data_IF_828413685828
#
_entry.id   IF_828413685828
#
_cell.length_a   1.000
_cell.length_b   1.000
_cell.length_c   1.000
_cell.angle_alpha   90.00
_cell.angle_beta   90.00
_cell.angle_gamma   90.00
#
_symmetry.space_group_name_H-M   'P 1'
#
loop_
_entity.id
_entity.type
_entity.pdbx_description
1 polymer ?
#
# COMPACT_ATOMS: atom_id res chain seq x y z
N UNK A 1 -8.07 8.69 -24.86
CA UNK A 1 -9.56 7.70 -24.01
C UNK A 1 -9.25 6.78 -22.80
N UNK A 2 -9.82 7.45 -21.63
CA UNK A 2 -9.18 6.58 -20.21
C UNK A 2 -9.93 5.28 -20.44
N UNK A 3 -8.58 4.58 -20.31
CA UNK A 3 -8.47 2.81 -20.29
C UNK A 3 -8.81 2.63 -18.55
N UNK A 4 -10.28 2.97 -18.29
CA UNK A 4 -10.13 3.32 -16.86
C UNK A 4 -9.57 1.64 -15.90
N UNK A 5 -9.95 0.58 -16.92
CA UNK A 5 -9.84 -0.79 -16.43
C UNK A 5 -8.34 -1.18 -16.44
N UNK A 6 -7.72 -0.14 -16.62
CA UNK A 6 -5.80 -0.28 -16.64
C UNK A 6 -5.72 -0.01 -15.17
N UNK A 7 -6.18 0.98 -14.51
CA UNK A 7 -6.00 1.14 -12.89
C UNK A 7 -6.26 -0.18 -12.00
N UNK A 8 -6.96 -0.87 -12.31
CA UNK A 8 -6.82 -2.19 -11.47
C UNK A 8 -5.60 -3.36 -12.33
N UNK A 9 -6.10 -3.57 -13.66
CA UNK A 9 -5.56 -4.32 -14.12
C UNK A 9 -3.81 -4.45 -14.10
N UNK A 10 -3.09 -2.85 -14.04
CA UNK A 10 -1.58 -2.59 -13.48
C UNK A 10 -1.15 -3.30 -12.62
N UNK A 11 -2.01 -3.68 -11.39
CA UNK A 11 -1.34 -4.35 -10.04
C UNK A 11 -0.78 -6.13 -10.51
N UNK A 12 -2.09 -6.47 -11.55
CA UNK A 12 -1.25 -8.19 -12.26
C UNK A 12 -0.47 -8.09 -13.24
N UNK A 13 0.57 -6.72 -13.48
CA UNK A 13 1.40 -7.05 -13.96
C UNK A 13 2.45 -6.62 -13.93
N UNK A 14 3.77 -7.25 -13.64
CA UNK A 14 4.95 -7.07 -13.16
C UNK A 14 6.26 -7.34 -14.06
N UNK A 15 7.00 -6.18 -14.15
CA UNK A 15 8.13 -6.18 -15.28
C UNK A 15 8.96 -7.59 -15.31
N UNK A 16 8.78 -8.31 -14.34
CA UNK A 16 9.55 -9.56 -13.88
C UNK A 16 9.18 -10.31 -12.66
N UNK A 17 10.13 -11.02 -12.56
CA UNK A 17 9.91 -12.65 -11.72
C UNK A 17 10.07 -11.73 -10.42
N UNK A 18 11.68 -11.13 -10.05
CA UNK A 18 11.75 -10.19 -8.71
C UNK A 18 11.34 -9.47 -8.48
N UNK A 19 10.76 -8.58 -9.60
CA UNK A 19 9.41 -7.33 -8.81
C UNK A 19 8.27 -7.77 -8.61
N UNK A 20 7.90 -9.64 -8.99
CA UNK A 20 6.78 -10.20 -8.18
C UNK A 20 7.37 -11.04 -7.53
N UNK A 21 7.73 -11.16 -6.84
CA UNK A 21 8.87 -12.18 -5.47
C UNK A 21 8.77 -10.85 -4.46
N UNK A 22 9.13 -9.55 -4.75
CA UNK A 22 9.45 -8.53 -3.58
C UNK A 22 7.80 -8.16 -3.44
N UNK A 23 6.80 -8.03 -4.63
CA UNK A 23 5.79 -7.21 -3.74
C UNK A 23 4.90 -8.07 -3.04
N UNK A 24 5.03 -9.68 -3.29
CA UNK A 24 4.52 -11.03 -2.84
C UNK A 24 4.90 -10.76 -1.27
N UNK A 25 6.38 -11.17 -0.76
CA UNK A 25 7.01 -10.97 -0.19
C UNK A 25 6.34 -9.55 1.34
N UNK A 26 6.43 -8.51 0.30
CA UNK A 26 6.48 -7.15 0.93
C UNK A 26 4.79 -7.67 1.56
N UNK A 27 4.10 -8.01 0.82
CA UNK A 27 2.35 -8.04 0.71
C UNK A 27 2.13 -9.00 1.45
N UNK A 28 2.94 -10.29 2.16
CA UNK A 28 2.72 -11.13 3.37
C UNK A 28 3.52 -10.63 4.64
N UNK A 29 4.54 -9.69 4.30
CA UNK A 29 5.14 -9.51 5.76
C UNK A 29 4.12 -8.12 6.16
N UNK A 30 3.93 -7.28 5.52
CA UNK A 30 2.99 -5.51 5.82
C UNK A 30 1.43 -6.03 5.61
N UNK A 31 0.68 -7.02 4.97
CA UNK A 31 -0.09 -7.58 4.77
C UNK A 31 -0.97 -8.43 6.19
N UNK A 32 0.15 -9.14 6.96
CA UNK A 32 -0.42 -10.06 8.09
C UNK A 32 -0.82 -9.04 9.19
N UNK A 33 -0.26 -8.43 9.43
CA UNK A 33 -0.47 -7.43 11.11
C UNK A 33 -2.33 -6.43 10.30
N UNK A 34 -2.07 -5.98 9.15
CA UNK A 34 -3.25 -5.69 8.75
C UNK A 34 -4.50 -6.93 8.63
N UNK A 35 -4.52 -7.97 8.41
CA UNK A 35 -5.00 -8.82 7.97
C UNK A 35 -5.34 -9.41 9.24
N UNK A 36 -4.76 -9.69 10.32
CA UNK A 36 -4.70 -9.80 11.97
C UNK A 36 -6.14 -8.66 12.67
N UNK A 37 -5.62 -7.46 12.15
CA UNK A 37 -6.35 -6.24 12.85
C UNK A 37 -8.15 -6.61 12.68
N UNK A 38 -8.22 -6.92 11.12
CA UNK A 38 -9.78 -7.53 11.05
C UNK A 38 -10.13 -8.64 11.21
N UNK A 39 -9.41 -9.71 12.14
CA UNK A 39 -9.97 -10.86 12.03
C UNK A 39 -10.66 -11.40 10.72
N UNK A 40 -11.07 -13.01 11.15
CA UNK A 40 -11.70 -13.97 10.37
C UNK A 40 -12.60 -13.85 9.68
N UNK A 41 -13.81 -13.23 10.62
CA UNK A 41 -14.88 -13.56 10.19
C UNK A 41 -15.51 -12.72 8.74
N UNK A 42 -15.10 -11.41 8.61
CA UNK A 42 -15.46 -10.32 7.46
C UNK A 42 -14.00 -10.12 7.27
N UNK A 43 -12.81 -10.29 7.80
CA UNK A 43 -12.04 -9.76 7.94
C UNK A 43 -10.99 -9.85 6.03
N UNK A 44 -11.24 -10.98 5.73
CA UNK A 44 -11.04 -11.35 4.34
C UNK A 44 -11.11 -10.74 3.28
N UNK A 45 -12.68 -10.28 3.30
CA UNK A 45 -13.08 -9.87 2.60
C UNK A 45 -12.60 -8.23 2.59
N UNK A 46 -13.11 -7.32 3.75
CA UNK A 46 -12.04 -6.40 3.86
C UNK A 46 -10.81 -5.43 3.88
N UNK A 47 -9.83 -6.98 4.22
CA UNK A 47 -8.83 -6.81 3.40
C UNK A 47 -8.54 -6.70 1.93
N UNK A 48 -9.12 -7.83 1.34
CA UNK A 48 -8.78 -7.77 -0.42
C UNK A 48 -9.85 -5.99 -1.10
N UNK A 49 -10.89 -5.69 0.07
CA UNK A 49 -11.04 -4.77 -0.64
C UNK A 49 -10.25 -3.12 0.14
N UNK A 50 -9.54 -3.33 1.07
CA UNK A 50 -8.76 -2.49 1.08
C UNK A 50 -7.53 -2.12 0.11
N UNK A 51 -6.93 -3.61 0.08
CA UNK A 51 -5.99 -3.72 -0.64
C UNK A 51 -6.02 -3.23 -2.00
N UNK A 52 -7.20 -3.44 -2.49
CA UNK A 52 -7.77 -3.32 -4.35
C UNK A 52 -7.93 -1.33 -4.13
N UNK A 53 -8.22 -0.60 -3.10
CA UNK A 53 -8.47 0.60 -3.43
C UNK A 53 -7.20 1.03 -3.00
N UNK A 54 -5.94 0.46 -2.30
CA UNK A 54 -5.10 0.94 -2.37
C UNK A 54 -4.52 1.17 -3.79
N UNK A 55 -4.36 0.02 -3.74
CA UNK A 55 -3.58 0.19 -5.71
C UNK A 55 -4.39 1.09 -6.81
N UNK A 56 -5.71 1.11 -6.56
CA UNK A 56 -6.76 1.59 -7.46
C UNK A 56 -6.33 3.45 -7.44
N UNK A 57 -6.29 3.59 -6.49
CA UNK A 57 -6.32 4.74 -5.93
C UNK A 57 -4.82 5.33 -5.99
N UNK A 58 -3.63 4.39 -5.49
CA UNK A 58 -2.45 4.66 -6.05
C UNK A 58 -2.27 4.89 -7.57
N UNK A 59 -2.83 3.74 -8.59
CA UNK A 59 -2.55 3.87 -10.03
C UNK A 59 -3.51 5.26 -10.51
N UNK A 60 -4.33 5.76 -9.92
CA UNK A 60 -5.32 7.09 -10.37
C UNK A 60 -4.26 7.89 -10.05
N UNK A 61 -3.60 8.27 -8.53
CA UNK A 61 -2.78 9.34 -8.01
C UNK A 61 -1.62 9.53 -9.18
N UNK A 62 -0.98 8.41 -9.48
CA UNK A 62 0.17 8.23 -10.71
C UNK A 62 -0.27 9.09 -12.08
N UNK A 63 -1.51 8.81 -12.10
CA UNK A 63 -2.02 9.24 -13.61
C UNK A 63 -2.39 10.49 -13.53
N UNK A 64 -2.62 10.76 -12.01
CA UNK A 64 -3.06 12.26 -12.59
C UNK A 64 -2.21 12.85 -11.88
N UNK A 65 -0.72 12.56 -11.70
CA UNK A 65 0.35 13.31 -11.71
C UNK A 65 1.04 13.98 -13.05
N UNK A 66 1.17 12.18 -13.54
CA UNK A 66 1.64 12.12 -14.85
C UNK A 66 0.64 11.90 -16.50
N UNK A 67 0.01 13.14 -15.92
CA UNK A 67 -1.28 13.23 -17.51
C UNK A 67 -0.75 13.79 -18.63
N UNK A 68 -0.95 13.05 -19.52
CA UNK A 68 -0.54 13.08 -20.71
C UNK A 68 0.73 12.25 -20.91
N UNK A 69 1.17 11.55 -19.63
CA UNK A 69 2.62 10.83 -20.27
C UNK A 69 1.81 9.41 -20.85
N UNK A 70 2.69 8.68 -21.65
CA UNK A 70 2.32 7.25 -22.35
C UNK A 70 3.31 6.18 -21.32
N UNK A 71 3.91 6.81 -20.87
CA UNK A 71 5.19 5.96 -19.62
C UNK A 71 4.10 4.74 -19.05
N UNK A 72 4.15 3.70 -18.79
CA UNK A 72 2.94 2.86 -18.27
C UNK A 72 4.04 2.26 -16.95
N UNK A 73 2.49 2.56 -16.02
CA UNK A 73 2.77 2.20 -14.76
C UNK A 73 2.34 0.77 -14.81
N UNK A 74 3.16 -0.25 -13.57
CA UNK A 74 2.79 -1.79 -13.45
C UNK A 74 3.42 -2.22 -12.29
N UNK A 75 2.69 -2.98 -11.53
CA UNK A 75 2.81 -3.73 -10.48
C UNK A 75 1.72 -3.48 -9.66
N UNK A 76 1.60 -4.66 -8.44
CA UNK A 76 0.85 -4.40 -7.03
C UNK A 76 1.43 -3.37 -6.28
N UNK A 77 2.60 -3.13 -6.32
CA UNK A 77 3.79 -1.89 -5.35
C UNK A 77 2.93 -0.87 -4.48
N UNK A 78 2.10 -0.31 -5.62
CA UNK A 78 1.12 1.10 -4.88
C UNK A 78 -0.16 0.41 -3.51
N UNK A 79 -0.52 -0.86 -3.90
CA UNK A 79 -1.25 -1.58 -2.92
C UNK A 79 -0.46 -2.40 -2.01
N UNK A 80 0.89 -2.80 -2.50
CA UNK A 80 2.05 -3.17 -1.05
C UNK A 80 1.86 -1.83 -0.19
N UNK A 81 2.38 -0.74 -0.84
CA UNK A 81 2.69 0.50 0.02
C UNK A 81 1.69 0.75 0.99
N UNK A 82 0.63 0.77 0.42
CA UNK A 82 -0.86 1.14 1.54
C UNK A 82 -1.37 0.23 2.72
N UNK A 83 -0.57 -1.56 2.16
CA UNK A 83 -0.13 -2.31 3.15
C UNK A 83 1.00 -1.69 4.75
N UNK A 84 1.85 -1.07 4.06
CA UNK A 84 3.04 -0.62 4.77
C UNK A 84 2.49 0.97 5.57
N UNK A 85 1.77 1.49 4.71
CA UNK A 85 1.49 2.98 5.34
C UNK A 85 0.09 2.20 6.21
N UNK A 86 -0.32 1.43 6.33
CA UNK A 86 -1.64 0.89 7.49
C UNK A 86 -0.90 0.04 8.26
N UNK A 87 0.16 -0.44 8.31
CA UNK A 87 1.02 -1.19 8.86
C UNK A 87 1.65 -0.34 10.21
N UNK A 88 2.05 0.68 9.33
CA UNK A 88 3.10 1.77 10.42
C UNK A 88 2.13 2.33 11.62
N UNK A 89 0.89 2.38 11.38
CA UNK A 89 -0.10 2.54 12.43
C UNK A 89 -0.79 1.62 13.33
N UNK A 90 0.17 -0.17 12.82
CA UNK A 90 0.14 -0.96 14.14
C UNK A 90 1.43 -1.25 14.73
N UNK A 91 2.58 -0.57 14.39
CA UNK A 91 3.47 -0.96 15.43
C UNK A 91 3.65 -0.75 16.88
N UNK A 92 4.42 -1.66 17.36
CA UNK A 92 4.21 -2.18 18.96
C UNK A 92 3.33 -2.78 19.08
N UNK A 93 2.21 -3.69 18.13
CA UNK A 93 1.79 -4.66 18.66
C UNK A 93 -0.24 -4.83 19.13
N UNK A 94 -0.42 -5.57 19.31
CA UNK A 94 -1.23 -6.02 20.51
C UNK A 94 -2.83 -5.51 19.09
N UNK A 95 -2.83 -5.64 17.98
CA UNK A 95 -4.03 -5.26 16.95
C UNK A 95 -4.08 -3.67 17.54
N UNK A 96 -3.84 -2.98 17.88
CA UNK A 96 -3.95 -1.89 17.97
C UNK A 96 -3.85 -0.57 17.41
N UNK A 97 -4.93 0.39 16.13
CA UNK A 97 -4.19 1.56 15.61
C UNK A 97 -3.72 2.14 16.24
N UNK A 98 -2.43 2.89 16.21
CA UNK A 98 -1.44 3.99 16.81
C UNK A 98 -2.72 5.52 16.17
N UNK A 99 -1.99 6.33 17.15
CA UNK A 99 -2.59 7.79 16.87
C UNK A 99 -1.47 8.27 15.56
N UNK A 100 -2.04 8.99 14.74
CA UNK A 100 -0.54 9.31 13.45
C UNK A 100 0.13 10.31 13.95
N UNK A 101 -0.24 10.94 15.54
CA UNK A 101 0.45 11.29 15.91
C UNK A 101 1.59 10.77 16.59
N UNK A 102 1.95 9.72 17.08
CA UNK A 102 2.58 8.90 17.82
C UNK A 102 3.93 8.37 17.03
N UNK A 103 5.04 8.81 17.84
CA UNK A 103 6.53 9.27 17.44
C UNK A 103 6.69 8.26 16.90
N UNK A 104 6.82 7.27 17.21
CA UNK A 104 6.95 5.93 16.15
C UNK A 104 6.66 5.82 15.14
N UNK A 105 4.97 6.11 14.88
CA UNK A 105 4.50 6.57 13.29
C UNK A 105 4.98 6.85 12.74
N UNK A 106 5.05 8.57 13.21
CA UNK A 106 5.65 9.58 12.44
C UNK A 106 7.40 8.82 12.30
N UNK A 107 8.14 8.55 12.66
CA UNK A 107 9.64 8.28 12.74
C UNK A 107 9.37 6.79 11.68
N UNK A 108 8.69 6.24 11.35
CA UNK A 108 8.66 4.97 10.41
C UNK A 108 7.92 5.61 8.88
N UNK A 109 6.95 6.48 9.14
CA UNK A 109 6.19 7.12 8.12
C UNK A 109 7.62 7.99 7.25
N UNK A 110 8.29 8.79 8.12
CA UNK A 110 9.44 9.59 7.67
C UNK A 110 10.42 8.61 6.73
N UNK A 111 10.63 7.78 7.69
CA UNK A 111 11.62 6.50 6.98
C UNK A 111 11.02 5.89 5.85
N UNK A 112 9.51 5.10 5.80
CA UNK A 112 9.72 5.02 4.58
C UNK A 112 9.44 6.07 3.33
N UNK A 113 8.90 7.02 3.40
CA UNK A 113 9.34 7.90 1.96
C UNK A 113 10.30 8.61 2.08
N UNK A 114 11.61 8.59 2.63
CA UNK A 114 12.85 8.39 2.77
C UNK A 114 13.41 7.92 1.53
N UNK A 115 13.04 6.24 2.57
CA UNK A 115 13.70 5.41 1.41
C UNK A 115 12.71 5.57 0.43
N UNK A 116 11.37 4.94 -0.28
CA UNK A 116 10.51 5.62 -1.31
C UNK A 116 11.09 6.53 -2.51
N UNK A 117 11.40 7.56 -1.94
CA UNK A 117 12.16 9.17 -2.71
C UNK A 117 13.31 8.79 -3.34
N UNK A 118 14.54 8.03 -2.51
CA UNK A 118 15.59 7.36 -2.19
C UNK A 118 15.65 6.52 -4.05
N UNK A 119 14.66 5.41 -3.65
CA UNK A 119 14.47 4.31 -4.16
C UNK A 119 14.27 4.97 -5.75
N UNK A 120 12.96 5.75 -5.83
CA UNK A 120 12.61 6.68 -7.09
C UNK A 120 13.84 7.09 -7.99
N UNK A 121 14.48 7.51 -7.20
CA UNK A 121 15.87 9.07 -7.78
C UNK A 121 17.19 7.79 -8.80
N UNK A 122 17.56 6.10 -8.23
CA UNK A 122 17.73 5.56 -8.80
C UNK A 122 17.43 4.83 -9.55
N UNK A 123 18.31 4.51 -11.11
CA UNK A 123 18.01 3.64 -12.05
C UNK A 123 18.92 2.21 -11.84
N UNK A 124 18.11 1.13 -12.17
CA UNK A 124 18.52 0.22 -12.22
C UNK A 124 18.68 -1.04 -10.97
N UNK A 125 17.83 -0.64 -9.43
CA UNK A 125 17.34 -1.43 -8.72
C UNK A 125 17.11 -2.65 -9.45
N UNK A 126 17.61 -3.81 -8.21
CA UNK A 126 16.69 -4.94 -8.73
C UNK A 126 15.33 -4.95 -8.76
N UNK A 127 14.75 -5.41 -9.72
CA UNK A 127 13.09 -5.45 -9.48
C UNK A 127 12.26 -4.67 -10.80
N UNK A 128 13.66 -3.25 -10.77
CA UNK A 128 13.15 -2.27 -11.81
C UNK A 128 12.57 -2.74 -12.98
N UNK A 129 13.96 -4.23 -13.31
CA UNK A 129 14.32 -4.24 -14.60
C UNK A 129 14.56 -3.27 -15.57
N UNK A 130 15.42 -2.11 -15.04
CA UNK A 130 15.43 -1.19 -15.84
C UNK A 130 14.19 0.20 -16.02
N UNK A 131 13.61 0.44 -15.91
CA UNK A 131 12.11 0.87 -16.03
C UNK A 131 12.57 1.40 -14.82
N UNK A 132 11.93 2.57 -14.91
CA UNK A 132 11.52 3.81 -13.50
C UNK A 132 10.66 3.65 -12.79
N UNK A 133 11.32 3.19 -11.33
CA UNK A 133 10.12 3.24 -10.02
C UNK A 133 9.33 4.32 -10.25
N UNK A 134 8.03 3.89 -10.05
CA UNK A 134 6.77 4.85 -9.72
C UNK A 134 6.71 5.23 -8.58
N UNK A 135 7.73 5.34 -7.75
CA UNK A 135 7.35 6.22 -5.93
C UNK A 135 6.46 6.96 -6.04
N UNK A 136 6.08 8.42 -6.68
CA UNK A 136 4.52 8.78 -6.82
C UNK A 136 3.13 7.88 -6.33
N UNK A 137 3.22 6.84 -6.93
CA UNK A 137 2.35 5.63 -6.74
C UNK A 137 2.57 4.87 -5.36
N UNK A 138 3.64 4.87 -5.54
CA UNK A 138 3.90 4.09 -3.81
C UNK A 138 3.71 5.25 -2.42
N UNK A 139 4.02 6.70 -3.05
CA UNK A 139 3.53 7.36 -1.82
C UNK A 139 2.03 7.64 -1.50
N UNK A 140 1.26 7.85 -2.95
CA UNK A 140 -0.22 7.61 -2.73
C UNK A 140 -0.36 6.73 -2.20
N UNK A 141 -0.03 5.49 -2.08
CA UNK A 141 -0.72 4.40 -1.90
C UNK A 141 -0.38 4.12 -0.12
N UNK A 142 0.88 4.73 -0.15
CA UNK A 142 1.23 4.56 1.33
C UNK A 142 0.36 5.70 2.02
N UNK A 143 -0.29 6.73 1.77
CA UNK A 143 -0.81 7.77 2.32
C UNK A 143 -2.52 7.38 2.30
N UNK A 144 -2.64 6.39 1.27
CA UNK A 144 -4.12 6.16 1.30
C UNK A 144 -4.18 4.84 2.51
N UNK A 145 -3.78 3.92 2.43
CA UNK A 145 -3.34 2.96 3.67
C UNK A 145 -2.92 3.42 5.02
N UNK A 146 -2.12 4.14 5.57
CA UNK A 146 -2.17 5.05 6.45
C UNK A 146 -3.31 5.76 7.03
N UNK A 147 -3.92 6.44 5.82
CA UNK A 147 -5.26 7.23 6.62
C UNK A 147 -6.28 6.19 7.08
N UNK A 148 -6.62 5.27 5.73
CA UNK A 148 -7.30 4.39 5.91
C UNK A 148 -7.61 3.63 7.04
N UNK A 149 -6.83 3.20 7.79
CA UNK A 149 -6.75 2.10 8.52
C UNK A 149 -7.27 1.88 10.02
N UNK A 150 -7.48 3.63 10.34
CA UNK A 150 -7.87 4.05 11.56
C UNK A 150 -9.15 4.16 11.79
N UNK A 151 -10.00 4.61 10.53
CA UNK A 151 -11.83 4.41 10.89
C UNK A 151 -11.70 2.89 10.17
N UNK A 152 -11.24 2.23 9.46
CA UNK A 152 -12.03 0.71 9.22
C UNK A 152 -11.15 -0.36 10.17
N UNK A 153 -10.45 -0.01 10.98
CA UNK A 153 -9.86 -0.54 12.21
C UNK A 153 -11.07 -0.09 13.32
N UNK A 154 -11.79 1.05 13.21
CA UNK A 154 -12.82 1.07 14.21
C UNK A 154 -14.09 0.72 13.75
N UNK A 155 -14.22 0.33 12.30
CA UNK A 155 -15.79 -0.22 12.19
C UNK A 155 -15.27 -1.58 11.87
N UNK A 156 -14.48 -2.68 11.10
CA UNK A 156 -14.15 -3.80 11.21
C UNK A 156 -12.90 -4.76 11.98
N UNK A 157 -11.94 -3.73 13.04
CA UNK A 157 -11.04 -4.12 13.75
C UNK A 157 -12.06 -5.53 14.59
N UNK A 158 -11.02 -6.52 14.81
CA UNK A 158 -11.52 -7.45 15.74
C UNK A 158 -12.12 -7.39 17.24
N UNK A 159 -11.60 -6.32 17.42
CA UNK A 159 -12.12 -5.78 19.06
C UNK A 159 -13.50 -4.77 18.80
N UNK A 160 -13.92 -4.63 17.63
CA UNK A 160 -15.19 -3.69 17.59
C UNK A 160 -16.38 -4.56 17.75
N UNK A 161 -16.22 -5.22 18.28
CA UNK A 161 -17.49 -6.77 18.43
C UNK A 161 -18.53 -5.33 19.55
N UNK A 162 -19.62 -4.88 19.73
CA UNK A 162 -20.49 -4.11 20.43
C UNK A 162 -20.46 -5.19 21.91
N UNK A 163 -20.06 -4.50 22.73
CA UNK A 163 -20.61 -4.69 24.14
C UNK A 163 -21.85 -5.61 24.20
N UNK A 164 -21.85 -7.11 24.41
CA UNK A 164 -23.26 -7.47 24.51
C UNK A 164 -23.52 -7.25 25.82
#
# INVERSE_FOLDING_TARGET
>A
QGRWGGLLTAMLLHGGWTHAIMNAVAALAFGTPVARLFGTRIGPTVFLLFYLACGVLASLGYGLIHWGSSEPMVGASGAVFGLIGAATRLLGGQGRVLPMGDRRVVGAAITWMAVNAVTGMISGLPGAEGARIAWEAHAVGFFVGFLAIGPLGRMFGAGAAPDR
#
